data_IF_890115295123
#
_entry.id   IF_890115295123
#
_cell.length_a   1.000
_cell.length_b   1.000
_cell.length_c   1.000
_cell.angle_alpha   90.00
_cell.angle_beta   90.00
_cell.angle_gamma   90.00
#
_symmetry.space_group_name_H-M   'P 1'
#
loop_
_entity.id
_entity.type
_entity.pdbx_description
1 polymer ?
#
# COMPACT_ATOMS: atom_id res chain seq x y z
N UNK A 1 13.62 -31.20 -38.31
CA UNK A 1 14.30 -31.13 -37.30
C UNK A 1 14.38 -30.28 -36.09
N UNK A 2 15.19 -28.72 -36.68
CA UNK A 2 15.67 -27.71 -36.06
C UNK A 2 14.54 -26.60 -36.11
N UNK A 3 13.57 -26.34 -37.09
CA UNK A 3 12.56 -25.64 -36.82
C UNK A 3 11.06 -26.01 -35.69
N UNK A 4 11.10 -27.40 -35.59
CA UNK A 4 9.93 -27.63 -34.85
C UNK A 4 10.63 -27.37 -32.64
N UNK A 5 12.07 -27.33 -32.27
CA UNK A 5 12.70 -26.59 -31.29
C UNK A 5 12.93 -25.31 -31.29
N UNK A 6 12.74 -24.50 -32.35
CA UNK A 6 12.81 -23.01 -32.21
C UNK A 6 11.22 -22.52 -32.11
N UNK A 7 10.29 -22.98 -32.78
CA UNK A 7 9.13 -22.62 -32.31
C UNK A 7 8.68 -23.01 -30.81
N UNK A 8 9.44 -24.17 -30.25
CA UNK A 8 9.00 -24.74 -28.89
C UNK A 8 9.77 -23.74 -27.76
N UNK A 9 10.75 -22.73 -28.12
CA UNK A 9 11.49 -22.02 -27.32
C UNK A 9 10.72 -20.89 -27.14
N UNK A 10 10.50 -20.04 -28.55
CA UNK A 10 9.47 -18.82 -28.20
C UNK A 10 8.24 -19.12 -28.06
N UNK A 11 7.45 -20.28 -27.81
CA UNK A 11 6.14 -20.46 -27.03
C UNK A 11 6.58 -20.51 -25.88
N UNK A 12 8.01 -20.62 -24.77
CA UNK A 12 7.95 -20.70 -23.55
C UNK A 12 7.95 -19.38 -22.70
N UNK A 13 8.60 -18.10 -23.84
CA UNK A 13 8.66 -16.44 -22.98
C UNK A 13 6.82 -16.20 -23.06
N UNK A 14 5.88 -16.87 -23.64
CA UNK A 14 4.66 -16.37 -23.22
C UNK A 14 3.59 -16.75 -22.10
N UNK A 15 4.47 -17.70 -21.42
CA UNK A 15 3.90 -18.36 -20.24
C UNK A 15 4.43 -17.33 -18.96
N UNK A 16 2.81 -16.91 -18.41
CA UNK A 16 2.59 -16.09 -17.24
C UNK A 16 3.95 -15.12 -16.60
N UNK A 17 3.55 -13.87 -17.41
CA UNK A 17 3.38 -12.65 -16.07
C UNK A 17 1.89 -12.32 -16.08
N UNK A 18 1.28 -13.38 -15.24
CA UNK A 18 0.23 -12.80 -14.26
C UNK A 18 0.71 -12.38 -13.03
N UNK A 19 1.35 -11.25 -13.06
CA UNK A 19 1.73 -10.72 -11.49
C UNK A 19 0.06 -10.67 -10.87
N UNK A 20 -0.06 -11.36 -10.05
CA UNK A 20 -1.68 -11.61 -9.19
C UNK A 20 -1.51 -9.91 -8.98
N UNK A 21 -2.28 -9.51 -9.77
CA UNK A 21 -2.82 -7.93 -8.68
C UNK A 21 -3.40 -8.41 -7.71
N UNK A 22 -3.09 -7.88 -6.76
CA UNK A 22 -4.16 -8.12 -5.36
C UNK A 22 -5.24 -6.86 -5.16
N UNK A 23 -6.54 -8.47 -5.71
CA UNK A 23 -7.60 -7.75 -5.27
C UNK A 23 -8.12 -7.38 -4.07
N UNK A 24 -8.82 -5.68 -3.70
CA UNK A 24 -9.03 -5.87 -2.58
C UNK A 24 -10.23 -6.59 -2.62
N UNK A 25 -10.88 -7.39 -1.43
CA UNK A 25 -11.62 -8.53 -1.24
C UNK A 25 -12.90 -7.02 -1.40
N UNK A 26 -13.98 -7.64 -2.09
CA UNK A 26 -15.60 -6.68 -2.26
C UNK A 26 -15.85 -6.00 -1.35
N UNK A 27 -16.06 -6.88 0.04
CA UNK A 27 -16.55 -6.19 1.03
C UNK A 27 -15.74 -4.90 1.56
N UNK A 28 -14.31 -4.47 0.99
CA UNK A 28 -12.99 -3.90 1.60
C UNK A 28 -13.47 -2.57 0.13
N UNK A 29 -14.26 -2.81 -0.72
CA UNK A 29 -13.75 -2.55 -2.12
C UNK A 29 -15.10 -0.32 -1.48
N UNK A 30 -16.15 -0.75 -0.49
CA UNK A 30 -17.15 0.01 -0.98
C UNK A 30 -16.17 1.06 0.15
N UNK A 31 -15.76 0.77 1.80
CA UNK A 31 -15.47 1.12 2.82
C UNK A 31 -14.02 2.26 2.17
N UNK A 32 -13.07 1.42 1.35
CA UNK A 32 -11.75 1.86 1.00
C UNK A 32 -12.18 3.28 -0.18
N UNK A 33 -13.37 2.94 -1.04
CA UNK A 33 -13.39 3.90 -1.92
C UNK A 33 -14.16 5.39 -1.18
N UNK A 34 -14.81 5.13 0.20
CA UNK A 34 -14.98 6.30 1.23
C UNK A 34 -13.76 6.88 1.72
N UNK A 35 -12.93 5.93 1.85
CA UNK A 35 -12.12 6.55 2.69
C UNK A 35 -11.14 7.66 1.66
N UNK A 36 -11.12 7.13 0.68
CA UNK A 36 -10.13 7.59 -0.35
C UNK A 36 -10.46 9.15 -0.56
N UNK A 37 -12.09 8.95 -0.97
CA UNK A 37 -12.64 10.32 -1.28
C UNK A 37 -12.77 11.28 -0.13
N UNK A 38 -12.66 10.94 1.10
CA UNK A 38 -12.70 11.83 2.28
C UNK A 38 -11.50 12.12 2.73
N UNK A 39 -10.20 11.46 2.48
CA UNK A 39 -9.20 11.98 2.36
C UNK A 39 -8.41 12.32 1.34
N UNK A 40 -8.90 12.80 0.16
CA UNK A 40 -8.56 13.38 -1.14
C UNK A 40 -8.83 15.03 -1.06
N UNK A 41 -10.53 15.23 -0.59
CA UNK A 41 -11.31 16.07 -0.25
C UNK A 41 -10.62 16.85 0.72
N UNK A 42 -9.85 16.46 1.80
CA UNK A 42 -9.10 17.22 2.98
C UNK A 42 -8.11 17.57 2.76
N UNK A 43 -6.94 17.06 1.81
CA UNK A 43 -5.70 17.19 1.82
C UNK A 43 -5.25 17.43 0.21
N UNK A 44 -6.47 17.50 -1.11
CA UNK A 44 -6.17 17.99 -2.14
C UNK A 44 -5.28 17.10 -2.95
N UNK A 45 -4.94 16.07 -2.71
CA UNK A 45 -3.72 15.31 -3.66
C UNK A 45 -4.47 14.35 -4.49
N UNK A 46 -3.41 14.37 -5.58
CA UNK A 46 -4.00 13.95 -7.08
C UNK A 46 -4.21 12.49 -6.93
N UNK A 47 -5.35 12.13 -8.02
CA UNK A 47 -5.28 10.30 -8.40
C UNK A 47 -3.98 10.39 -8.72
N UNK A 48 -3.57 10.88 -9.64
CA UNK A 48 -1.91 10.11 -10.44
C UNK A 48 -1.09 10.24 -8.83
N UNK A 49 -1.22 11.03 -8.11
CA UNK A 49 0.15 10.48 -6.94
C UNK A 49 -0.27 9.50 -5.83
N UNK A 50 -1.75 8.97 -6.16
CA UNK A 50 -2.36 7.81 -5.15
C UNK A 50 -2.00 6.59 -6.20
N UNK A 51 -2.25 6.41 -7.26
CA UNK A 51 -2.34 5.46 -8.23
C UNK A 51 -0.99 5.05 -8.42
N UNK A 52 0.24 5.63 -8.44
CA UNK A 52 1.77 5.49 -8.50
C UNK A 52 2.30 4.57 -7.48
N UNK A 53 1.55 4.29 -6.14
CA UNK A 53 1.18 3.34 -4.99
C UNK A 53 0.74 1.50 -5.74
N UNK A 54 0.28 2.09 -7.08
CA UNK A 54 0.04 0.32 -7.89
C UNK A 54 1.15 -0.35 -7.86
N UNK A 55 2.04 0.26 -8.33
CA UNK A 55 3.44 -0.32 -9.04
C UNK A 55 4.58 -0.08 -7.86
N UNK A 56 3.98 -0.33 -5.78
CA UNK A 56 5.26 -0.10 -5.08
C UNK A 56 6.09 1.53 -4.31
N UNK A 57 5.54 2.13 -5.46
CA UNK A 57 6.34 3.35 -5.45
C UNK A 57 5.30 4.44 -4.71
N UNK A 58 5.77 4.95 -3.76
CA UNK A 58 5.30 5.73 -2.99
C UNK A 58 6.08 7.33 -3.17
N UNK A 59 5.66 8.29 -3.94
CA UNK A 59 5.75 9.65 -4.37
C UNK A 59 6.14 10.28 -2.83
N UNK A 60 6.91 11.25 -3.12
CA UNK A 60 7.55 11.97 -1.52
C UNK A 60 6.63 13.64 -2.66
N UNK A 61 5.38 13.75 -1.78
CA UNK A 61 4.54 14.72 -2.25
C UNK A 61 3.84 15.08 -0.60
N UNK A 62 3.96 16.68 -0.40
CA UNK A 62 3.35 17.11 0.71
C UNK A 62 1.76 16.48 0.62
N UNK A 63 1.31 16.88 -0.09
CA UNK A 63 -0.44 16.26 0.15
C UNK A 63 -0.70 14.74 0.25
N UNK A 64 0.30 14.13 -0.69
CA UNK A 64 0.19 12.71 -0.40
C UNK A 64 0.92 12.42 0.95
N UNK A 65 2.21 12.83 1.70
CA UNK A 65 1.83 12.43 3.24
C UNK A 65 1.02 12.82 3.92
N UNK A 66 0.09 14.09 3.93
CA UNK A 66 -1.59 14.01 4.70
C UNK A 66 -2.35 13.69 4.37
N UNK A 67 -2.32 12.65 3.24
CA UNK A 67 -3.26 11.80 2.44
C UNK A 67 -2.95 10.71 3.67
N UNK A 68 -2.07 10.05 3.75
CA UNK A 68 -1.20 8.57 4.65
C UNK A 68 -1.91 9.39 5.72
N UNK A 69 -1.49 10.42 6.60
CA UNK A 69 -2.26 10.75 7.39
C UNK A 69 -3.50 10.84 8.00
N UNK A 70 -4.02 11.42 6.88
CA UNK A 70 -5.76 11.36 7.28
C UNK A 70 -6.17 9.70 7.25
N UNK A 71 -5.39 8.88 6.30
CA UNK A 71 -6.06 7.45 6.59
C UNK A 71 -5.82 6.74 8.10
N UNK A 72 -4.48 7.40 8.00
CA UNK A 72 -4.56 6.94 9.62
C UNK A 72 -5.61 7.23 10.56
N UNK A 73 -5.41 8.58 10.76
CA UNK A 73 -6.75 9.39 11.80
C UNK A 73 -8.19 8.42 11.61
N UNK A 74 -8.47 8.74 10.19
CA UNK A 74 -9.96 8.33 9.48
C UNK A 74 -9.78 6.64 10.60
N UNK A 75 -9.20 5.79 9.86
CA UNK A 75 -8.96 4.36 10.70
C UNK A 75 -8.60 4.02 11.97
N UNK A 76 -8.25 4.87 13.12
CA UNK A 76 -8.21 4.53 14.14
C UNK A 76 -6.82 4.14 14.27
N UNK A 77 -5.64 4.24 14.00
CA UNK A 77 -4.41 3.80 14.07
C UNK A 77 -3.50 4.59 14.73
N UNK A 78 -3.91 5.47 15.06
CA UNK A 78 -2.65 5.76 16.32
C UNK A 78 -3.38 5.41 17.68
N UNK A 79 -2.31 5.54 18.24
CA UNK A 79 -1.97 5.05 19.58
C UNK A 79 -2.14 6.55 20.58
N UNK A 80 -2.17 6.41 21.72
CA UNK A 80 -2.46 7.98 22.54
C UNK A 80 -1.49 8.64 22.46
N UNK A 81 0.05 7.62 22.62
CA UNK A 81 1.03 8.41 22.32
C UNK A 81 1.41 9.15 20.67
N UNK A 82 0.60 8.72 19.61
CA UNK A 82 0.76 9.53 18.42
C UNK A 82 1.52 8.75 17.68
N UNK A 83 1.95 7.18 18.00
CA UNK A 83 2.50 6.09 17.28
C UNK A 83 1.63 5.42 16.48
N UNK A 84 1.68 5.38 15.02
CA UNK A 84 1.30 4.07 14.15
C UNK A 84 1.41 2.98 14.55
N UNK A 85 0.23 2.06 15.25
CA UNK A 85 -0.03 0.64 15.47
C UNK A 85 -0.60 0.09 13.96
N UNK A 86 0.16 -0.61 13.21
CA UNK A 86 -0.14 -1.01 12.21
C UNK A 86 -0.71 -2.58 12.64
N UNK A 87 -0.16 -3.09 13.61
CA UNK A 87 -1.17 -4.55 14.03
C UNK A 87 -2.42 -3.96 14.58
N UNK A 88 -2.76 -2.88 14.59
CA UNK A 88 -4.39 -2.46 15.00
C UNK A 88 -5.29 -2.40 13.35
N UNK A 89 -4.41 -2.73 11.83
CA UNK A 89 -5.12 -3.16 10.54
C UNK A 89 -6.20 -4.08 10.61
N UNK A 90 -5.91 -5.06 11.38
CA UNK A 90 -6.67 -6.47 11.07
C UNK A 90 -7.87 -6.36 11.51
N UNK A 91 -8.68 -4.97 12.52
CA UNK A 91 -9.70 -4.72 12.35
C UNK A 91 -10.49 -4.19 10.88
N UNK A 92 -9.51 -3.71 9.75
CA UNK A 92 -10.05 -3.06 8.85
C UNK A 92 -9.96 -4.14 7.36
N UNK A 93 -8.43 -4.67 7.57
CA UNK A 93 -8.12 -5.58 6.55
C UNK A 93 -8.49 -7.36 6.58
N UNK A 94 -8.46 -7.90 5.79
CA UNK A 94 -8.50 -9.51 5.63
C UNK A 94 -7.70 -10.05 6.65
N UNK A 95 -7.55 -11.26 6.94
CA UNK A 95 -6.92 -12.23 7.95
C UNK A 95 -5.75 -12.56 7.23
N UNK A 96 -5.92 -13.01 6.04
CA UNK A 96 -5.07 -13.04 5.06
C UNK A 96 -4.00 -12.50 5.00
N UNK A 97 -3.73 -11.33 4.99
CA UNK A 97 -2.54 -10.15 4.95
C UNK A 97 -1.78 -10.41 5.70
N UNK A 98 -2.04 -11.11 7.55
CA UNK A 98 -1.93 -10.78 8.99
C UNK A 98 -0.41 -11.27 8.31
N UNK A 99 0.06 -12.59 7.84
CA UNK A 99 1.51 -12.91 8.07
C UNK A 99 2.01 -11.49 7.39
N UNK A 100 1.94 -11.07 6.75
CA UNK A 100 2.65 -9.89 5.43
C UNK A 100 2.93 -8.71 6.68
N UNK A 101 2.10 -7.95 6.90
CA UNK A 101 1.36 -7.13 8.26
C UNK A 101 2.41 -7.40 9.47
N UNK A 102 2.45 -8.72 10.00
CA UNK A 102 3.52 -8.82 10.95
C UNK A 102 5.07 -8.82 10.57
N UNK A 103 5.29 -9.34 9.31
CA UNK A 103 6.64 -8.93 8.85
C UNK A 103 7.13 -7.88 8.30
N UNK A 104 6.28 -7.06 8.02
CA UNK A 104 6.44 -5.30 8.07
C UNK A 104 6.71 -4.59 9.01
N UNK A 105 5.70 -5.12 9.85
CA UNK A 105 6.04 -4.60 11.53
C UNK A 105 6.89 -4.76 12.20
N UNK A 106 7.29 -6.28 11.84
CA UNK A 106 8.87 -6.34 12.67
C UNK A 106 9.82 -5.61 12.53
N UNK A 107 10.25 -4.87 10.99
CA UNK A 107 11.49 -4.36 10.93
C UNK A 107 11.19 -2.66 10.27
N UNK A 108 9.31 -2.43 10.36
CA UNK A 108 8.90 -0.85 10.15
C UNK A 108 8.41 -0.61 11.23
N UNK A 109 8.81 0.31 12.77
CA UNK A 109 8.28 1.03 13.36
C UNK A 109 8.04 2.28 12.82
N UNK A 110 7.01 3.12 14.00
CA UNK A 110 6.89 4.49 13.77
C UNK A 110 8.09 5.30 13.30
N UNK A 111 8.20 5.95 12.39
CA UNK A 111 9.16 7.35 11.89
C UNK A 111 9.07 8.18 12.36
N UNK A 112 9.39 8.61 13.12
CA UNK A 112 9.59 10.41 13.34
C UNK A 112 9.54 10.72 12.31
N UNK A 113 8.88 11.90 11.56
CA UNK A 113 9.03 12.80 10.99
C UNK A 113 9.18 14.56 11.74
N UNK A 114 8.83 15.74 10.63
CA UNK A 114 8.91 16.55 11.92
C UNK A 114 7.51 17.20 12.03
N UNK A 115 6.60 16.23 11.32
CA UNK A 115 4.82 16.49 11.48
C UNK A 115 4.10 15.28 11.22
N UNK A 116 2.80 15.31 11.74
CA UNK A 116 2.24 14.34 11.45
C UNK A 116 2.37 13.62 10.34
N UNK A 117 1.89 14.24 8.96
CA UNK A 117 2.04 13.89 7.96
C UNK A 117 3.27 13.07 7.36
N UNK A 118 4.17 13.90 7.48
CA UNK A 118 6.07 12.92 6.97
C UNK A 118 6.03 11.89 7.79
N UNK A 119 5.45 11.66 9.00
CA UNK A 119 5.71 10.54 9.96
C UNK A 119 4.76 9.16 9.61
N UNK A 120 3.51 9.55 8.93
CA UNK A 120 2.92 9.14 7.99
C UNK A 120 3.45 8.12 7.37
N UNK A 121 3.81 9.20 6.39
CA UNK A 121 4.76 8.75 5.21
C UNK A 121 5.88 7.96 5.08
N UNK A 122 6.61 8.48 6.26
CA UNK A 122 7.82 7.89 6.69
C UNK A 122 7.65 6.18 6.83
N UNK A 123 6.62 6.11 7.85
CA UNK A 123 6.58 4.87 8.20
C UNK A 123 5.98 3.94 7.36
N UNK A 124 5.16 4.36 6.34
CA UNK A 124 4.34 4.00 4.97
C UNK A 124 5.57 3.39 3.88
N UNK A 125 6.33 4.56 4.03
CA UNK A 125 7.57 4.25 2.49
C UNK A 125 8.31 3.02 3.52
N UNK A 126 8.39 3.14 4.65
CA UNK A 126 9.25 1.86 5.09
C UNK A 126 8.57 0.62 4.47
N UNK A 127 7.23 0.20 4.42
CA UNK A 127 6.16 -0.66 4.45
C UNK A 127 6.51 -0.75 2.77
N UNK A 128 6.63 -0.23 2.10
CA UNK A 128 6.58 -0.10 0.40
C UNK A 128 8.04 -0.17 -0.21
N UNK A 129 9.05 0.16 0.90
CA UNK A 129 10.72 -0.34 0.29
C UNK A 129 10.71 -2.01 1.35
N UNK A 130 9.98 -2.67 2.00
CA UNK A 130 9.71 -3.72 2.44
C UNK A 130 9.55 -4.95 1.63
N UNK A 131 7.97 -4.16 1.10
CA UNK A 131 7.14 -5.52 0.20
C UNK A 131 5.88 -4.47 -0.77
N UNK A 132 6.98 -4.00 -1.79
CA UNK A 132 7.30 -3.45 -2.14
C UNK A 132 5.62 -3.82 -3.83
N UNK A 133 5.44 -5.49 -3.79
CA UNK A 133 4.37 -6.27 -4.70
C UNK A 133 3.13 -6.66 -3.61
N UNK A 134 3.42 -6.07 -2.41
CA UNK A 134 1.82 -5.76 -1.65
C UNK A 134 1.64 -4.92 -0.87
N UNK A 135 1.86 -3.48 -1.21
CA UNK A 135 1.78 -2.18 -1.17
C UNK A 135 1.07 -1.10 -1.77
N UNK A 136 -0.01 -0.63 -1.53
CA UNK A 136 -1.13 0.01 -2.14
C UNK A 136 -2.15 1.34 -1.09
N UNK A 137 -2.51 2.18 -1.87
CA UNK A 137 -2.83 3.04 -1.34
C UNK A 137 -4.33 2.70 -1.47
N UNK A 138 -5.19 2.98 -0.54
CA UNK A 138 -6.93 3.00 -1.31
C UNK A 138 -7.25 4.25 -1.99
#
# INVERSE_FOLDING_TARGET
>A
MGKVLISLLLGLMWKVAVEAAIELPEHLKGPAKILRKTCQAETNVSEDLIEQSKGGYLPEDKALQCYIDCLFRTTGLYDAGGNIKFDDVYHIMPTEIKEKVDAVTAVCKTIHGSNQCERAWLTVKCYFDADPEHSLLP
#
